data_IF_668849263702
#
_entry.id   IF_668849263702
#
_cell.length_a   1.000
_cell.length_b   1.000
_cell.length_c   1.000
_cell.angle_alpha   90.00
_cell.angle_beta   90.00
_cell.angle_gamma   90.00
#
_symmetry.space_group_name_H-M   'P 1'
#
loop_
_entity.id
_entity.type
_entity.pdbx_description
1 polymer ?
#
# COMPACT_ATOMS: atom_id res chain seq x y z
N UNK A 1 3.96 10.85 13.57
CA UNK A 1 5.42 12.30 13.95
C UNK A 1 4.31 13.53 13.70
N UNK A 2 4.76 14.52 14.66
CA UNK A 2 4.39 15.83 14.46
C UNK A 2 5.03 16.75 13.60
N UNK A 3 4.45 16.90 13.43
CA UNK A 3 5.01 18.15 11.96
C UNK A 3 5.10 19.94 13.03
N UNK A 4 6.30 20.18 12.16
CA UNK A 4 6.40 21.84 12.36
C UNK A 4 5.09 22.54 12.17
N UNK A 5 4.79 23.77 12.55
CA UNK A 5 3.93 24.43 12.45
C UNK A 5 3.69 25.41 11.28
N UNK A 6 4.47 25.26 10.69
CA UNK A 6 5.09 26.07 8.74
C UNK A 6 4.59 24.94 7.68
N UNK A 7 4.40 23.55 8.56
CA UNK A 7 4.53 22.09 7.25
C UNK A 7 2.89 22.19 7.48
N UNK A 8 2.51 21.90 6.00
CA UNK A 8 0.44 21.78 5.98
C UNK A 8 0.14 20.85 5.27
N UNK A 9 1.51 20.19 4.35
CA UNK A 9 1.41 18.21 3.85
C UNK A 9 1.67 17.41 4.47
N UNK A 10 1.39 16.12 4.13
CA UNK A 10 2.51 14.92 4.73
C UNK A 10 2.52 14.18 3.38
N UNK A 11 4.20 13.76 2.92
CA UNK A 11 4.89 13.20 1.85
C UNK A 11 4.48 12.08 2.53
N UNK A 12 4.47 10.79 1.70
CA UNK A 12 5.43 9.68 1.47
C UNK A 12 5.78 9.32 0.41
N UNK A 13 6.46 8.25 0.54
CA UNK A 13 7.76 7.58 -0.72
C UNK A 13 7.49 6.02 -0.19
N UNK A 14 6.77 5.69 -0.87
CA UNK A 14 6.68 4.09 -0.68
C UNK A 14 7.47 3.44 -1.87
N UNK A 15 8.28 2.09 -1.76
CA UNK A 15 9.28 1.65 -2.73
C UNK A 15 8.97 -0.10 -2.03
N UNK A 16 8.07 -0.97 -3.24
CA UNK A 16 7.76 -1.85 -3.38
C UNK A 16 9.00 -2.86 -4.47
N UNK A 17 9.73 -3.95 -3.75
CA UNK A 17 10.46 -4.59 -4.53
C UNK A 17 9.64 -5.75 -4.26
N UNK A 18 9.76 -6.72 -5.68
CA UNK A 18 9.26 -7.89 -5.70
C UNK A 18 9.57 -8.69 -7.03
N UNK A 19 9.74 -10.12 -6.59
CA UNK A 19 9.68 -10.78 -6.98
C UNK A 19 8.16 -12.24 -7.01
N UNK A 20 8.11 -13.22 -7.73
CA UNK A 20 7.16 -14.10 -7.67
C UNK A 20 7.16 -14.65 -6.71
N UNK A 21 7.97 -14.49 -5.92
CA UNK A 21 8.43 -15.68 -4.35
C UNK A 21 8.22 -14.08 -3.15
N UNK A 22 8.92 -13.29 -3.85
CA UNK A 22 9.06 -12.48 -2.45
C UNK A 22 8.96 -10.84 -2.67
N UNK A 23 8.12 -10.10 -1.20
CA UNK A 23 8.20 -8.76 -1.56
C UNK A 23 9.08 -8.45 -0.60
N UNK A 24 9.28 -7.10 -0.94
CA UNK A 24 10.28 -6.05 0.39
C UNK A 24 9.47 -4.65 0.18
N UNK A 25 8.58 -3.98 1.07
CA UNK A 25 8.43 -2.50 0.92
C UNK A 25 9.08 -2.02 1.98
N UNK A 26 9.62 -0.58 1.19
CA UNK A 26 10.11 0.46 2.21
C UNK A 26 9.23 1.61 2.60
N UNK A 27 9.26 2.45 3.60
CA UNK A 27 8.25 3.55 3.70
C UNK A 27 8.49 4.67 4.13
N UNK A 28 8.96 5.68 3.52
CA UNK A 28 9.81 6.80 4.26
C UNK A 28 8.76 7.93 4.44
N UNK A 29 8.01 8.38 5.12
CA UNK A 29 6.97 9.63 5.87
C UNK A 29 7.81 11.01 5.93
N UNK A 30 7.74 12.07 5.83
CA UNK A 30 8.16 13.42 6.31
C UNK A 30 6.27 14.24 6.20
N UNK A 31 6.73 15.64 7.10
CA UNK A 31 5.84 16.71 6.72
C UNK A 31 6.58 17.54 5.50
N UNK A 32 5.77 18.73 5.23
CA UNK A 32 6.90 19.37 4.38
C UNK A 32 5.38 20.73 4.24
N UNK A 33 6.08 22.05 3.83
CA UNK A 33 5.26 23.52 3.51
C UNK A 33 4.57 22.96 2.55
N UNK A 34 4.76 22.45 1.34
CA UNK A 34 3.89 22.34 0.19
C UNK A 34 4.26 21.28 -0.43
N UNK A 35 3.83 20.55 -1.29
CA UNK A 35 3.95 19.27 -2.04
C UNK A 35 4.84 19.49 -3.22
N UNK A 36 6.82 18.79 -2.89
CA UNK A 36 7.26 19.02 -3.56
C UNK A 36 7.13 18.21 -5.06
N UNK A 37 5.73 17.83 -5.06
CA UNK A 37 5.90 17.33 -6.53
C UNK A 37 4.38 16.70 -6.18
N UNK A 38 3.59 16.54 -7.76
CA UNK A 38 2.22 15.99 -8.15
C UNK A 38 2.62 14.11 -7.46
N UNK A 39 1.39 13.58 -6.91
CA UNK A 39 1.44 12.34 -6.43
C UNK A 39 1.80 11.07 -7.93
N UNK A 40 2.77 10.58 -7.97
CA UNK A 40 3.08 9.89 -9.15
C UNK A 40 3.29 8.37 -8.58
N UNK A 41 3.53 7.62 -9.81
CA UNK A 41 3.79 5.83 -9.53
C UNK A 41 4.90 6.02 -10.60
N UNK A 42 5.84 4.78 -10.29
CA UNK A 42 7.04 4.97 -11.11
C UNK A 42 7.50 3.32 -11.20
N UNK A 43 6.79 2.22 -12.38
CA UNK A 43 7.46 1.11 -12.19
C UNK A 43 8.73 0.78 -13.35
N UNK A 44 9.16 -0.17 -12.58
CA UNK A 44 10.21 -0.64 -13.34
C UNK A 44 10.30 -2.13 -13.24
N UNK A 45 11.54 -3.14 -14.16
CA UNK A 45 11.69 -4.03 -13.96
C UNK A 45 12.75 -4.75 -14.30
N UNK A 46 13.96 -5.49 -13.33
CA UNK A 46 15.21 -5.74 -13.83
C UNK A 46 15.04 -7.09 -13.79
N UNK A 47 15.60 -7.99 -14.30
CA UNK A 47 15.43 -8.96 -15.15
C UNK A 47 14.31 -9.98 -14.11
N UNK A 48 14.22 -10.86 -12.75
CA UNK A 48 12.83 -11.11 -12.45
C UNK A 48 12.23 -10.19 -11.13
N UNK A 49 13.17 -9.09 -11.06
CA UNK A 49 12.67 -8.00 -9.95
C UNK A 49 12.05 -7.34 -10.57
N UNK A 50 10.64 -6.72 -9.84
CA UNK A 50 9.97 -6.06 -10.53
C UNK A 50 9.71 -4.72 -9.17
N UNK A 51 9.93 -3.06 -9.53
CA UNK A 51 10.23 -2.17 -8.43
C UNK A 51 8.82 -1.05 -8.71
N UNK A 52 8.13 -0.69 -7.89
CA UNK A 52 7.04 0.18 -7.90
C UNK A 52 7.57 1.35 -6.36
N UNK A 53 7.58 2.50 -7.30
CA UNK A 53 7.89 3.88 -6.14
C UNK A 53 6.54 4.28 -6.41
N UNK A 54 5.52 4.43 -5.07
CA UNK A 54 4.79 5.58 -5.42
C UNK A 54 5.02 6.69 -4.32
N UNK A 55 4.82 7.48 -4.82
CA UNK A 55 5.08 9.22 -3.86
C UNK A 55 3.47 9.84 -3.53
N UNK A 56 3.09 10.20 -2.33
CA UNK A 56 1.77 10.66 -2.27
C UNK A 56 2.17 12.21 -1.71
N UNK A 57 1.17 12.75 -1.52
CA UNK A 57 0.93 13.87 -0.83
C UNK A 57 -0.14 14.20 -0.42
N UNK A 58 -0.71 14.68 0.48
CA UNK A 58 -1.60 14.87 1.16
C UNK A 58 -1.80 16.07 2.94
N UNK A 59 -3.10 16.64 3.02
CA UNK A 59 -3.15 17.95 3.58
C UNK A 59 -4.15 17.59 5.04
N UNK A 60 -4.73 16.47 5.14
CA UNK A 60 -5.27 15.80 6.33
C UNK A 60 -4.20 15.28 7.23
N UNK A 61 -4.67 15.47 8.53
CA UNK A 61 -3.95 14.58 9.96
C UNK A 61 -3.78 13.40 9.48
N UNK A 62 -2.90 12.45 9.67
CA UNK A 62 -2.47 11.49 9.40
C UNK A 62 -2.46 10.84 8.30
N UNK A 63 -2.44 11.71 6.85
CA UNK A 63 -3.53 11.37 5.74
C UNK A 63 -2.58 9.97 5.08
N UNK A 64 -1.03 10.05 5.87
CA UNK A 64 -0.17 9.01 5.20
C UNK A 64 0.40 7.97 5.62
N UNK A 65 -0.84 7.55 6.68
CA UNK A 65 -0.64 6.03 7.07
C UNK A 65 -0.15 5.15 6.66
N UNK A 66 0.87 4.15 6.83
CA UNK A 66 1.54 3.35 5.94
C UNK A 66 -0.14 1.92 6.44
N UNK A 67 -0.70 1.36 5.08
CA UNK A 67 -1.22 0.23 5.22
C UNK A 67 -0.94 -0.74 6.69
N UNK A 68 -1.96 -0.89 7.21
CA UNK A 68 -2.05 -1.92 8.40
C UNK A 68 -1.48 -2.74 7.92
N UNK A 69 -0.19 -3.71 8.05
CA UNK A 69 0.31 -4.73 7.02
C UNK A 69 -0.46 -6.28 7.29
N UNK A 70 -1.53 -6.31 7.09
CA UNK A 70 -2.89 -7.25 6.80
C UNK A 70 -3.38 -7.34 5.08
N UNK A 71 -3.20 -5.64 4.84
CA UNK A 71 -3.94 -5.52 3.40
C UNK A 71 -2.63 -5.78 2.33
N UNK A 72 -1.47 -5.86 2.51
CA UNK A 72 -0.30 -5.72 1.56
C UNK A 72 0.20 -7.33 1.32
N UNK A 73 -1.03 -8.34 1.86
CA UNK A 73 -0.80 -9.74 1.66
C UNK A 73 -1.80 -10.17 0.52
N UNK A 74 -3.01 -9.55 0.74
CA UNK A 74 -3.72 -9.76 -0.52
C UNK A 74 -3.57 -9.36 -1.65
N UNK A 75 -2.88 -8.55 -1.92
CA UNK A 75 -2.81 -8.04 -3.18
C UNK A 75 -1.35 -8.76 -4.03
N UNK A 76 -1.36 -10.50 -3.41
CA UNK A 76 -0.54 -11.47 -4.44
C UNK A 76 -2.06 -11.35 -5.64
N UNK A 77 -1.87 -11.44 -6.62
CA UNK A 77 -2.52 -12.30 -7.58
C UNK A 77 -2.75 -13.90 -7.53
N UNK A 78 -3.13 -14.18 -6.63
CA UNK A 78 -2.80 -15.66 -5.96
C UNK A 78 -3.98 -16.29 -6.15
N UNK A 79 -5.40 -16.88 -6.59
CA UNK A 79 -6.48 -17.64 -6.75
C UNK A 79 -7.30 -17.23 -5.44
N UNK A 80 -8.36 -16.55 -6.02
CA UNK A 80 -9.86 -16.77 -5.18
C UNK A 80 -10.17 -18.13 -4.69
N UNK A 81 -9.98 -18.52 -3.51
CA UNK A 81 -10.64 -19.73 -3.23
C UNK A 81 -12.02 -19.91 -2.86
N UNK A 82 -12.19 -20.66 -4.06
CA UNK A 82 -14.35 -20.07 -3.94
C UNK A 82 -14.71 -20.77 -2.43
N UNK A 83 -15.75 -20.03 -2.13
CA UNK A 83 -16.37 -20.18 -1.41
C UNK A 83 -17.14 -21.86 -1.22
N UNK A 84 -16.75 -23.23 -1.20
CA UNK A 84 -17.20 -24.14 -0.94
C UNK A 84 -17.98 -24.28 0.56
N UNK A 85 -19.35 -23.85 0.41
CA UNK A 85 -19.96 -24.22 1.63
C UNK A 85 -21.35 -23.44 1.91
N UNK A 86 -22.53 -24.23 1.54
CA UNK A 86 -23.53 -24.84 2.66
C UNK A 86 -24.61 -24.65 2.50
N UNK A 87 -24.84 -26.15 1.53
CA UNK A 87 -25.57 -27.19 1.00
C UNK A 87 -25.91 -28.21 1.97
N UNK A 88 -26.75 -28.24 3.07
CA UNK A 88 -27.64 -29.00 4.27
C UNK A 88 -27.39 -28.50 4.89
N UNK A 89 -29.13 -28.73 5.36
CA UNK A 89 -30.39 -28.93 6.39
C UNK A 89 -31.07 -28.21 6.07
N UNK A 90 -32.48 -28.80 5.19
CA UNK A 90 -33.78 -28.70 5.74
C UNK A 90 -34.48 -30.37 5.57
N UNK A 91 -34.07 -30.97 6.48
CA UNK A 91 -34.84 -32.36 6.41
C UNK A 91 -35.14 -32.27 7.61
N UNK A 92 -36.07 -32.48 7.99
CA UNK A 92 -37.12 -32.85 9.18
C UNK A 92 -37.45 -31.49 10.89
N UNK A 93 -38.24 -30.83 10.13
CA UNK A 93 -39.61 -30.67 11.45
C UNK A 93 -40.95 -30.34 10.89
#
# INVERSE_FOLDING_TARGET
MECQPSEKVCVSNEVLLYTSTKSRTQISKRCAITCPNSNDLFEWSVKNIQARITRRCCSWDHCNRAPDSWEGFRALPGRLLLPMGLGLFCILL
#
